data_IF_815026359126
#
_entry.id   IF_815026359126
#
_cell.length_a   1.000
_cell.length_b   1.000
_cell.length_c   1.000
_cell.angle_alpha   90.00
_cell.angle_beta   90.00
_cell.angle_gamma   90.00
#
_symmetry.space_group_name_H-M   'P 1'
#
loop_
_entity.id
_entity.type
_entity.pdbx_description
1 polymer ?
#
# COMPACT_ATOMS: atom_id res chain seq x y z
N UNK A 1 -29.85 19.81 -18.22
CA UNK A 1 -28.21 19.75 -18.38
C UNK A 1 -27.17 19.56 -17.60
N UNK A 2 -27.43 19.78 -15.87
CA UNK A 2 -26.42 20.22 -15.24
C UNK A 2 -26.26 18.88 -13.81
N UNK A 3 -27.09 18.05 -13.84
CA UNK A 3 -27.60 16.94 -12.91
C UNK A 3 -26.31 15.84 -13.11
N UNK A 4 -26.24 15.51 -14.45
CA UNK A 4 -25.07 14.61 -14.88
C UNK A 4 -23.65 15.03 -14.41
N UNK A 5 -23.41 16.09 -15.10
CA UNK A 5 -22.25 16.43 -14.62
C UNK A 5 -21.76 16.66 -13.71
N UNK A 6 -22.74 16.61 -12.47
CA UNK A 6 -23.06 16.42 -11.28
C UNK A 6 -22.60 15.11 -10.53
N UNK A 7 -23.22 14.19 -10.83
CA UNK A 7 -22.60 12.83 -10.31
C UNK A 7 -21.95 12.39 -11.01
N UNK A 8 -20.90 12.73 -12.08
CA UNK A 8 -19.88 12.30 -12.59
C UNK A 8 -18.85 12.54 -11.50
N UNK A 9 -18.79 13.88 -10.95
CA UNK A 9 -17.86 14.51 -9.99
C UNK A 9 -18.13 14.14 -9.25
N UNK A 10 -19.19 13.74 -8.71
CA UNK A 10 -19.44 12.48 -7.10
C UNK A 10 -18.39 11.70 -6.93
N UNK A 11 -18.67 10.95 -8.17
CA UNK A 11 -18.42 9.49 -8.12
C UNK A 11 -16.39 9.48 -8.12
N UNK A 12 -16.13 10.31 -9.07
CA UNK A 12 -14.93 10.79 -8.80
C UNK A 12 -14.20 10.48 -7.87
N UNK A 13 -14.65 11.68 -7.09
CA UNK A 13 -14.08 11.94 -5.93
C UNK A 13 -14.38 10.80 -4.59
N UNK A 14 -15.66 10.33 -4.91
CA UNK A 14 -15.22 9.63 -3.66
C UNK A 14 -14.45 8.29 -3.94
N UNK A 15 -14.43 7.40 -5.46
CA UNK A 15 -13.47 7.25 -5.83
C UNK A 15 -11.94 7.28 -5.04
N UNK A 16 -11.71 8.43 -5.18
CA UNK A 16 -10.38 9.35 -4.78
C UNK A 16 -10.28 9.16 -3.09
N UNK A 17 -10.92 9.43 -2.90
CA UNK A 17 -11.19 9.27 -1.17
C UNK A 17 -10.74 8.29 -1.08
N UNK A 18 -11.64 7.32 -1.59
CA UNK A 18 -11.10 5.47 -1.50
C UNK A 18 -9.62 5.26 -0.96
N UNK A 19 -9.34 5.67 -2.47
CA UNK A 19 -7.67 5.74 -2.96
C UNK A 19 -6.86 6.36 -1.73
N UNK A 20 -7.25 7.12 -1.47
CA UNK A 20 -6.71 7.67 -0.55
C UNK A 20 -6.24 7.09 0.82
N UNK A 21 -7.43 7.06 1.18
CA UNK A 21 -7.47 5.78 2.52
C UNK A 21 -6.74 5.00 2.49
N UNK A 22 -7.29 4.28 1.15
CA UNK A 22 -6.04 3.18 1.19
C UNK A 22 -4.90 3.11 0.87
N UNK A 23 -3.83 3.89 0.31
CA UNK A 23 -3.25 4.39 0.18
C UNK A 23 -2.23 4.82 1.74
N UNK A 24 -3.13 5.45 2.26
CA UNK A 24 -2.64 5.81 3.95
C UNK A 24 -2.16 4.61 4.46
N UNK A 25 -3.62 3.89 4.77
CA UNK A 25 -3.48 2.52 5.37
C UNK A 25 -2.36 1.88 4.90
N UNK A 26 -2.09 1.26 3.82
CA UNK A 26 -0.72 0.67 2.68
C UNK A 26 0.47 0.90 3.57
N UNK A 27 0.95 2.62 3.68
CA UNK A 27 1.98 3.52 4.11
C UNK A 27 2.21 3.26 5.29
N UNK A 28 1.09 3.34 5.87
CA UNK A 28 1.26 3.31 7.64
C UNK A 28 1.69 1.52 7.80
N UNK A 29 0.99 0.45 7.45
CA UNK A 29 1.48 -0.64 7.56
C UNK A 29 3.04 -1.10 7.40
N UNK A 30 3.21 -0.50 6.23
CA UNK A 30 4.58 -0.39 5.59
C UNK A 30 5.71 0.30 6.71
N UNK A 31 5.27 1.28 7.20
CA UNK A 31 6.08 2.23 8.35
C UNK A 31 5.85 1.46 9.32
N UNK A 32 4.86 0.84 10.26
CA UNK A 32 4.82 0.17 11.40
C UNK A 32 5.81 -1.10 11.49
N UNK A 33 5.65 -1.83 10.27
CA UNK A 33 6.74 -3.07 9.88
C UNK A 33 7.71 -2.41 10.01
N UNK A 34 8.38 -1.73 9.48
CA UNK A 34 9.57 -1.09 9.62
C UNK A 34 10.64 -0.60 10.85
N UNK A 35 9.31 0.09 11.68
CA UNK A 35 10.20 -0.07 12.68
C UNK A 35 10.31 -1.46 13.69
N UNK A 36 9.51 -2.37 13.56
CA UNK A 36 9.46 -3.63 14.12
C UNK A 36 10.54 -4.29 13.63
N UNK A 37 11.65 -3.87 12.52
CA UNK A 37 12.67 -4.92 11.95
C UNK A 37 13.76 -5.00 13.27
N UNK A 38 14.23 -4.33 14.05
CA UNK A 38 15.17 -4.97 15.11
C UNK A 38 14.58 -5.88 15.91
N UNK A 39 13.11 -5.73 16.60
CA UNK A 39 12.61 -6.91 17.45
C UNK A 39 12.59 -8.10 16.21
N UNK A 40 12.29 -8.44 15.07
CA UNK A 40 12.36 -9.52 14.39
C UNK A 40 13.68 -9.97 14.10
N UNK A 41 14.57 -8.88 14.00
CA UNK A 41 16.14 -9.68 14.13
C UNK A 41 16.62 -10.35 15.24
N UNK A 42 15.93 -9.89 16.65
CA UNK A 42 16.01 -10.42 17.46
C UNK A 42 15.52 -11.46 17.81
N UNK A 43 14.66 -11.37 17.73
CA UNK A 43 13.53 -13.20 17.54
C UNK A 43 14.29 -14.25 16.67
N UNK A 44 14.79 -13.47 16.11
CA UNK A 44 15.12 -14.80 14.36
C UNK A 44 16.66 -15.47 15.18
N UNK A 45 17.03 -14.50 15.70
CA UNK A 45 18.84 -14.40 15.89
C UNK A 45 19.07 -14.11 14.75
N UNK A 46 18.97 -13.16 13.87
CA UNK A 46 19.54 -13.20 12.50
C UNK A 46 20.02 -11.55 12.47
N UNK A 47 20.90 -11.56 11.93
CA UNK A 47 22.03 -10.45 11.50
C UNK A 47 21.63 -9.33 11.08
N UNK A 48 21.11 -7.83 11.20
CA UNK A 48 20.43 -7.08 10.49
C UNK A 48 20.43 -7.34 8.97
N UNK A 49 21.26 -7.37 8.11
CA UNK A 49 21.12 -7.64 6.75
C UNK A 49 20.59 -8.67 6.35
N UNK A 50 20.44 -9.74 6.92
CA UNK A 50 19.22 -10.74 6.79
C UNK A 50 18.02 -10.16 7.06
N UNK A 51 17.89 -9.78 8.10
CA UNK A 51 16.28 -9.38 8.51
C UNK A 51 15.72 -8.33 7.29
N UNK A 52 16.96 -7.63 6.92
CA UNK A 52 15.96 -6.75 5.53
C UNK A 52 15.69 -7.21 4.20
N UNK A 53 15.96 -8.45 4.32
CA UNK A 53 15.54 -9.07 3.28
C UNK A 53 13.83 -9.15 3.18
N UNK A 54 13.32 -8.86 4.55
CA UNK A 54 11.79 -8.60 4.55
C UNK A 54 11.07 -7.25 4.16
N UNK A 55 12.05 -6.50 4.21
CA UNK A 55 11.64 -4.89 3.68
C UNK A 55 11.52 -5.18 1.97
N UNK A 56 13.50 -5.60 1.90
CA UNK A 56 13.63 -5.69 0.47
C UNK A 56 12.47 -6.50 -0.40
N UNK A 57 11.45 -7.97 -0.13
CA UNK A 57 11.14 -8.40 -0.94
C UNK A 57 9.83 -7.40 -1.29
N UNK A 58 9.31 -7.04 0.07
CA UNK A 58 7.99 -6.18 -0.18
C UNK A 58 8.28 -5.12 -1.35
N UNK A 59 9.54 -4.46 -1.34
CA UNK A 59 10.15 -3.21 -1.62
C UNK A 59 10.05 -3.64 -3.47
N UNK A 60 10.77 -4.95 -3.78
CA UNK A 60 10.86 -5.64 -4.78
C UNK A 60 9.34 -5.42 -5.81
N UNK A 61 8.92 -6.31 -5.34
CA UNK A 61 7.68 -7.07 -5.84
C UNK A 61 6.25 -5.78 -5.87
N UNK A 62 6.67 -4.71 -4.95
CA UNK A 62 5.58 -3.13 -4.76
C UNK A 62 6.00 -2.54 -6.49
N UNK A 63 7.27 -2.37 -6.40
CA UNK A 63 8.04 -1.48 -7.65
C UNK A 63 7.72 -2.32 -8.82
N UNK A 64 7.86 -3.47 -9.10
CA UNK A 64 7.36 -4.16 -10.41
C UNK A 64 5.48 -4.76 -10.52
N UNK A 65 4.82 -4.63 -8.98
CA UNK A 65 3.79 -4.65 -9.24
C UNK A 65 2.80 -3.41 -10.14
N UNK A 66 3.47 -2.10 -8.79
CA UNK A 66 2.79 -0.78 -9.35
C UNK A 66 3.07 -0.37 -11.08
N UNK A 67 3.89 -0.96 -12.06
CA UNK A 67 4.50 -0.73 -13.27
C UNK A 67 2.90 -1.99 -14.14
N UNK A 68 2.91 -3.04 -13.42
CA UNK A 68 2.09 -3.89 -13.77
C UNK A 68 0.41 -3.47 -13.54
N UNK A 69 0.15 -3.18 -12.61
CA UNK A 69 -0.91 -2.53 -12.34
C UNK A 69 -1.44 -1.43 -13.34
N UNK A 70 -0.69 -0.10 -13.27
CA UNK A 70 -0.60 0.52 -14.19
C UNK A 70 -0.97 0.47 -15.84
N UNK A 71 -0.29 -0.42 -16.13
CA UNK A 71 -0.59 -1.33 -17.78
C UNK A 71 -1.76 -1.85 -17.76
N UNK A 72 -2.29 -3.03 -16.88
CA UNK A 72 -3.28 -3.83 -16.70
C UNK A 72 -4.62 -3.08 -16.34
N UNK A 73 -4.55 -1.98 -16.03
CA UNK A 73 -5.82 -1.07 -15.48
C UNK A 73 -6.62 -0.70 -16.67
N UNK A 74 -5.79 -0.60 -17.85
CA UNK A 74 -5.92 -0.39 -18.97
C UNK A 74 -6.94 -1.08 -20.05
N UNK A 75 -6.94 -2.85 -19.67
CA UNK A 75 -7.73 -3.62 -20.19
C UNK A 75 -8.79 -4.48 -18.80
N UNK A 76 -8.53 -4.31 -17.24
CA UNK A 76 -9.11 -5.04 -16.30
C UNK A 76 -10.04 -4.34 -16.47
N UNK A 77 -9.95 -3.10 -15.86
CA UNK A 77 -10.33 -1.94 -15.24
C UNK A 77 -10.26 -1.95 -13.92
N UNK A 78 -10.46 -0.65 -13.10
CA UNK A 78 -9.53 -0.33 -12.00
C UNK A 78 -10.42 -0.90 -10.24
N UNK A 79 -11.98 -1.29 -10.60
CA UNK A 79 -12.29 -2.01 -9.61
C UNK A 79 -12.01 -3.00 -9.19
N UNK A 80 -11.58 -4.07 -10.43
CA UNK A 80 -11.42 -5.53 -10.31
C UNK A 80 -9.67 -5.46 -9.93
N UNK A 81 -9.02 -4.75 -10.25
CA UNK A 81 -7.81 -4.68 -10.12
C UNK A 81 -7.57 -3.88 -8.46
N UNK A 82 -8.47 -3.40 -8.17
CA UNK A 82 -8.38 -2.87 -6.73
C UNK A 82 -8.56 -3.91 -5.95
N UNK A 83 -9.94 -4.74 -5.78
CA UNK A 83 -10.44 -6.39 -5.47
C UNK A 83 -9.25 -7.12 -5.73
N UNK A 84 -8.30 -7.38 -6.35
CA UNK A 84 -7.61 -7.99 -6.52
C UNK A 84 -6.28 -8.01 -6.04
N UNK A 85 -5.96 -6.68 -6.03
CA UNK A 85 -4.69 -6.26 -5.08
C UNK A 85 -4.83 -6.47 -3.89
N UNK A 86 -6.35 -5.72 -3.01
CA UNK A 86 -6.67 -6.56 -1.57
C UNK A 86 -6.64 -7.46 -1.42
N UNK A 87 -7.13 -8.38 -1.96
CA UNK A 87 -7.24 -9.85 -1.95
C UNK A 87 -5.50 -10.36 -1.58
N UNK A 88 -4.79 -9.76 -2.81
CA UNK A 88 -3.69 -10.46 -2.63
C UNK A 88 -2.91 -9.77 -1.55
N UNK A 89 -2.85 -8.55 -1.19
CA UNK A 89 -2.35 -8.10 0.30
C UNK A 89 -3.00 -8.75 1.50
N UNK A 90 -4.42 -8.85 1.65
CA UNK A 90 -4.81 -10.02 2.74
C UNK A 90 -4.52 -10.97 3.00
N UNK A 91 -4.17 -11.73 1.90
CA UNK A 91 -3.54 -13.02 1.50
C UNK A 91 -2.47 -13.60 2.04
N UNK A 92 -1.66 -12.58 1.80
CA UNK A 92 0.08 -11.95 2.04
C UNK A 92 0.05 -12.17 3.75
N UNK A 93 -0.88 -11.04 4.39
CA UNK A 93 -1.38 -10.51 5.80
C UNK A 93 -1.62 -11.92 6.52
N UNK A 94 -2.41 -12.49 5.92
CA UNK A 94 -2.90 -14.09 6.76
C UNK A 94 -1.47 -15.16 6.84
N UNK A 95 -0.72 -15.40 5.79
CA UNK A 95 0.43 -15.94 5.60
C UNK A 95 1.59 -15.88 6.96
N UNK A 96 1.86 -13.83 6.78
CA UNK A 96 2.69 -13.51 7.75
C UNK A 96 2.04 -14.04 9.18
N UNK A 97 1.00 -13.95 9.44
CA UNK A 97 0.38 -14.24 11.26
C UNK A 97 0.59 -15.30 10.84
N UNK A 98 -0.05 -16.39 10.04
CA UNK A 98 0.03 -18.01 10.42
C UNK A 98 1.56 -18.32 10.38
N UNK A 99 2.59 -17.68 9.75
CA UNK A 99 4.15 -18.03 9.71
C UNK A 99 5.04 -17.41 10.62
N UNK A 100 4.28 -16.59 11.73
CA UNK A 100 5.37 -15.96 12.22
C UNK A 100 6.61 -16.21 13.17
N UNK A 101 6.28 -17.53 13.22
CA UNK A 101 7.69 -18.91 13.64
C UNK A 101 8.55 -18.94 12.82
N UNK A 102 8.46 -18.69 10.88
CA UNK A 102 9.17 -19.17 10.25
C UNK A 102 9.98 -17.80 9.64
N UNK A 103 11.12 -17.60 9.66
CA UNK A 103 11.56 -16.20 8.93
C UNK A 103 11.42 -16.52 7.42
N UNK A 104 11.04 -17.77 6.71
CA UNK A 104 11.62 -17.52 5.44
C UNK A 104 9.78 -17.21 5.03
N UNK A 105 9.10 -17.90 5.79
CA UNK A 105 7.60 -17.47 5.58
C UNK A 105 7.31 -15.94 5.77
N UNK A 106 7.77 -15.23 6.54
CA UNK A 106 7.90 -13.86 7.08
C UNK A 106 8.32 -13.34 5.44
N UNK A 107 9.40 -13.48 4.65
CA UNK A 107 9.81 -13.09 3.39
C UNK A 107 8.37 -13.21 2.61
N UNK A 108 8.39 -14.61 2.36
CA UNK A 108 7.68 -14.76 1.43
C UNK A 108 6.02 -14.23 1.59
N UNK A 109 5.38 -14.18 2.76
CA UNK A 109 4.30 -13.15 3.25
C UNK A 109 4.70 -11.61 2.74
N UNK A 110 5.59 -11.16 2.98
CA UNK A 110 6.33 -9.71 2.35
C UNK A 110 5.73 -10.00 0.77
N UNK A 111 6.58 -10.58 0.00
CA UNK A 111 6.64 -10.75 -1.62
C UNK A 111 5.38 -10.74 -1.77
N UNK A 112 4.45 -11.51 -1.54
CA UNK A 112 3.12 -11.24 -1.80
C UNK A 112 2.52 -10.11 -1.21
N UNK A 113 2.63 -9.49 -0.58
CA UNK A 113 2.18 -8.43 0.55
C UNK A 113 2.52 -7.27 -1.26
N UNK A 114 3.63 -7.05 -0.99
CA UNK A 114 4.34 -6.23 -1.99
C UNK A 114 3.60 -6.31 -3.16
N UNK A 115 3.25 -7.45 -3.59
CA UNK A 115 2.26 -7.56 -5.12
C UNK A 115 1.14 -6.64 -4.96
N UNK A 116 0.04 -7.11 -3.98
CA UNK A 116 -0.86 -6.63 -3.25
C UNK A 116 -1.09 -5.34 -3.78
N UNK A 117 0.00 -4.59 -2.50
CA UNK A 117 -0.20 -3.39 -2.13
C UNK A 117 0.54 -2.40 -3.43
N UNK A 118 0.66 -2.75 -4.30
CA UNK A 118 1.47 -2.16 -5.23
C UNK A 118 0.11 -1.18 -6.02
N UNK A 119 -1.22 -2.12 -6.41
CA UNK A 119 -2.37 -1.81 -6.73
C UNK A 119 -3.11 -0.60 -6.29
N UNK A 120 -2.29 -0.10 -4.85
CA UNK A 120 -3.02 1.43 -4.34
C UNK A 120 -2.52 2.39 -5.07
N UNK A 121 -1.29 2.15 -5.02
CA UNK A 121 -0.75 4.03 -5.77
C UNK A 121 -0.46 3.94 -7.28
N UNK A 122 -0.60 2.55 -7.86
CA UNK A 122 -0.69 2.19 -9.45
C UNK A 122 -2.22 2.83 -9.92
N UNK A 123 -2.89 2.67 -9.02
CA UNK A 123 -4.60 2.94 -9.73
C UNK A 123 -5.02 4.43 -9.08
N UNK A 124 -4.30 4.73 -8.02
CA UNK A 124 -4.18 6.33 -7.76
C UNK A 124 -4.04 6.93 -9.67
N UNK A 125 -2.61 6.74 -9.36
CA UNK A 125 -2.20 7.62 -10.87
C UNK A 125 -3.31 7.35 -11.86
N UNK A 126 -3.52 6.35 -11.86
CA UNK A 126 -4.86 6.02 -13.23
C UNK A 126 -5.85 7.03 -13.22
N UNK A 127 -6.37 7.06 -12.23
CA UNK A 127 -7.64 7.53 -11.64
C UNK A 127 -6.99 9.36 -12.04
N UNK A 128 -6.08 9.44 -11.36
CA UNK A 128 -5.98 11.58 -11.66
C UNK A 128 -5.64 11.59 -13.08
N UNK A 129 -5.25 10.70 -13.58
CA UNK A 129 -4.81 10.86 -15.49
C UNK A 129 -6.20 10.35 -15.88
N UNK A 130 -7.45 9.61 -15.63
CA UNK A 130 -8.45 9.85 -16.58
C UNK A 130 -9.33 10.52 -16.13
N UNK A 131 -9.57 10.92 -14.47
CA UNK A 131 -10.91 11.38 -14.41
C UNK A 131 -10.85 12.99 -13.78
N UNK A 132 -9.68 13.30 -13.60
CA UNK A 132 -9.12 14.48 -13.20
C UNK A 132 -8.79 15.42 -14.49
N UNK A 133 -9.21 16.50 -14.49
CA UNK A 133 -9.01 17.99 -15.44
C UNK A 133 -7.71 17.69 -15.31
N UNK A 134 -6.91 18.23 -16.17
CA UNK A 134 -5.40 18.88 -16.73
C UNK A 134 -4.47 19.90 -15.33
N UNK A 135 -5.96 20.57 -15.56
CA UNK A 135 -5.54 21.84 -14.54
C UNK A 135 -5.61 21.70 -12.89
N UNK A 136 -6.40 20.26 -12.61
CA UNK A 136 -6.57 20.25 -10.98
C UNK A 136 -5.92 18.82 -10.88
N UNK A 137 -4.80 18.20 -12.08
CA UNK A 137 -4.48 17.24 -11.40
C UNK A 137 -2.89 17.16 -10.42
N UNK A 138 -2.51 18.99 -10.45
CA UNK A 138 -1.66 18.86 -9.15
C UNK A 138 -1.75 18.69 -7.83
N UNK A 139 -3.22 19.49 -7.71
CA UNK A 139 -4.04 19.58 -6.84
C UNK A 139 -4.49 18.17 -6.45
N UNK A 140 -4.61 16.95 -7.19
CA UNK A 140 -5.07 16.48 -6.86
C UNK A 140 -3.88 14.96 -6.38
N UNK A 141 -2.88 15.50 -7.07
CA UNK A 141 -0.99 14.55 -6.80
C UNK A 141 -0.74 15.00 -5.61
N UNK A 142 -0.90 16.69 -5.08
CA UNK A 142 -0.71 17.22 -3.88
C UNK A 142 -1.40 16.85 -2.56
N UNK A 143 -3.16 16.27 -2.65
CA UNK A 143 -3.59 15.71 -1.62
C UNK A 143 -3.00 14.43 -1.24
N UNK A 144 -2.71 14.10 -2.55
CA UNK A 144 -2.30 12.37 -2.51
C UNK A 144 -1.40 12.21 -1.51
N UNK A 145 -0.04 12.97 -2.12
CA UNK A 145 1.25 13.15 -1.54
C UNK A 145 1.15 13.79 0.00
N UNK A 146 0.49 14.57 0.16
CA UNK A 146 0.23 14.86 1.95
C UNK A 146 -0.69 14.11 2.26
N UNK A 147 -1.73 13.15 2.19
CA UNK A 147 -2.00 11.76 3.17
C UNK A 147 -0.93 11.07 3.08
N UNK A 148 0.06 10.41 1.88
CA UNK A 148 1.05 9.31 2.27
C UNK A 148 2.08 9.83 2.83
N UNK A 149 2.78 11.18 2.69
CA UNK A 149 3.86 11.82 4.13
C UNK A 149 3.24 11.87 5.73
N UNK A 150 1.66 11.65 5.57
CA UNK A 150 1.06 11.85 6.75
C UNK A 150 1.36 10.36 7.40
N UNK A 151 0.99 9.54 6.30
CA UNK A 151 1.07 7.93 7.09
C UNK A 151 2.52 7.22 7.31
N UNK A 152 3.79 8.24 6.29
CA UNK A 152 4.91 7.78 6.99
C UNK A 152 5.38 9.32 8.09
N UNK A 153 4.90 10.09 8.15
CA UNK A 153 5.21 10.92 9.46
C UNK A 153 4.73 10.11 10.94
N UNK A 154 3.43 9.68 11.00
CA UNK A 154 2.56 8.80 11.89
C UNK A 154 3.18 7.32 12.27
N UNK A 155 3.27 6.90 10.98
CA UNK A 155 3.66 5.60 11.26
C UNK A 155 4.34 5.05 12.20
N UNK A 156 6.14 5.56 11.83
CA UNK A 156 6.69 5.21 13.08
C UNK A 156 6.04 5.44 14.49
N UNK A 157 5.36 6.58 15.14
CA UNK A 157 4.90 6.57 16.36
C UNK A 157 3.93 5.77 16.86
N UNK A 158 3.23 5.19 15.74
CA UNK A 158 1.95 4.67 16.26
C UNK A 158 2.78 2.82 15.90
N UNK A 159 3.91 2.60 15.59
CA UNK A 159 4.59 1.34 15.28
C UNK A 159 5.18 1.15 16.27
N UNK A 160 5.74 2.03 16.89
CA UNK A 160 6.53 2.67 18.30
C UNK A 160 5.85 2.26 19.79
N UNK A 161 4.49 2.67 19.60
CA UNK A 161 3.59 2.43 20.54
C UNK A 161 3.00 1.20 20.92
N UNK A 162 2.95 0.36 19.41
CA UNK A 162 2.38 -0.95 18.77
C UNK A 162 3.87 -1.88 19.72
N UNK A 163 5.13 -1.70 19.44
CA UNK A 163 6.00 -2.47 19.79
C UNK A 163 6.20 -2.24 21.56
N UNK A 164 5.67 -1.41 21.68
CA UNK A 164 6.10 -1.05 23.74
C UNK A 164 4.81 -1.68 24.12
N UNK A 165 3.62 -1.28 23.45
CA UNK A 165 2.78 -2.34 24.91
C UNK A 165 2.25 -3.86 24.21
N UNK A 166 3.10 -4.28 23.42
CA UNK A 166 3.13 -6.05 22.91
C UNK A 166 4.40 -6.65 23.64
N UNK A 167 5.20 -5.81 23.58
CA UNK A 167 6.57 -6.33 24.58
C UNK A 167 6.10 -5.86 26.35
#
# INVERSE_FOLDING_TARGET
MNTSYSQSNLRHNQILIWLCILSFFSVLNEMVLNVSLPDIANDFNKPPASTNWVNTAFMLTFSIGTAVYGKLSDQLGIKRLLLFGIIINCFGSVIGFVGHSFFSLLIMARFIQGAGAAAFPALVMVVVARYIPKENRGKAFGLIGSIVAMGEGVGPAIGGMIAHYIH
#
